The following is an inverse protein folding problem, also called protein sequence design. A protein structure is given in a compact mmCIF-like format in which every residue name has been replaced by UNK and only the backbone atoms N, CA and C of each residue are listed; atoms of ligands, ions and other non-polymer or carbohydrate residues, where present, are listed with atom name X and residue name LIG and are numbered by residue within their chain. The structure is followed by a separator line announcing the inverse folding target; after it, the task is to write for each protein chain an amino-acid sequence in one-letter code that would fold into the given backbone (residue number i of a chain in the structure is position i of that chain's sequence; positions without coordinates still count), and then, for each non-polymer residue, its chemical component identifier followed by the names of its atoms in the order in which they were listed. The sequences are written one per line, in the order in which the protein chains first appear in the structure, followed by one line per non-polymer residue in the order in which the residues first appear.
data_IF_751305289188
#
_entry.id   IF_751305289188
#
_cell.length_a   1.000
_cell.length_b   1.000
_cell.length_c   1.000
_cell.angle_alpha   90.00
_cell.angle_beta   90.00
_cell.angle_gamma   90.00
#
_symmetry.space_group_name_H-M   'P 1'
#
loop_
_entity.id
_entity.type
_entity.pdbx_description
1 polymer ?
#
# COMPACT_ATOMS: atom_id res chain seq x y z
N UNK A 1 -7.93 -10.55 -4.54
CA UNK A 1 -6.67 -10.10 -5.88
C UNK A 1 -5.25 -11.33 -5.76
N UNK A 2 -4.66 -11.98 -4.48
CA UNK A 2 -3.42 -12.62 -4.22
C UNK A 2 -3.44 -13.69 -4.68
N UNK A 3 -4.70 -14.22 -4.81
CA UNK A 3 -4.77 -15.72 -5.32
C UNK A 3 -4.94 -16.31 -6.78
N UNK A 4 -5.85 -14.91 -7.37
CA UNK A 4 -5.40 -14.56 -9.00
C UNK A 4 -3.93 -14.75 -9.34
N UNK A 5 -3.75 -13.41 -9.03
CA UNK A 5 -2.08 -13.13 -9.36
C UNK A 5 -1.32 -14.72 -8.90
N UNK A 6 -1.41 -14.62 -7.80
CA UNK A 6 -0.16 -16.43 -7.73
C UNK A 6 -0.95 -17.11 -8.72
N UNK A 7 -1.93 -17.26 -9.05
CA UNK A 7 -2.71 -18.83 -10.51
C UNK A 7 -1.79 -17.85 -11.87
N UNK A 8 -1.72 -16.53 -11.92
CA UNK A 8 -1.44 -16.16 -13.32
C UNK A 8 0.14 -16.06 -12.84
N UNK A 9 1.04 -16.25 -11.70
CA UNK A 9 2.49 -15.99 -11.81
C UNK A 9 2.83 -17.34 -11.32
N UNK A 10 2.59 -18.67 -11.50
CA UNK A 10 3.32 -19.68 -12.19
C UNK A 10 3.79 -19.81 -13.08
N UNK A 11 3.32 -19.14 -13.94
CA UNK A 11 3.38 -19.25 -15.58
C UNK A 11 4.51 -18.54 -16.13
N UNK A 12 5.20 -17.70 -15.22
CA UNK A 12 6.62 -16.75 -15.85
C UNK A 12 7.83 -16.39 -14.44
N UNK A 13 8.63 -16.60 -14.33
CA UNK A 13 9.87 -16.30 -13.28
C UNK A 13 9.82 -14.82 -13.28
N UNK A 14 8.78 -14.49 -12.44
CA UNK A 14 8.65 -12.96 -12.49
C UNK A 14 9.81 -12.67 -11.30
N UNK A 15 10.20 -11.81 -11.63
CA UNK A 15 11.56 -11.23 -10.99
C UNK A 15 10.98 -9.51 -10.37
N UNK A 16 11.07 -9.85 -8.76
CA UNK A 16 10.44 -9.13 -7.75
C UNK A 16 10.59 -7.85 -8.81
N UNK A 17 11.99 -6.99 -9.11
CA UNK A 17 12.40 -5.64 -9.33
C UNK A 17 11.19 -5.81 -10.92
N UNK A 18 10.64 -6.75 -12.02
CA UNK A 18 10.26 -6.05 -12.60
C UNK A 18 8.24 -5.53 -11.69
N UNK A 19 8.34 -6.83 -11.15
CA UNK A 19 6.56 -6.08 -10.82
C UNK A 19 6.92 -5.10 -9.81
N UNK A 20 7.36 -4.52 -9.21
CA UNK A 20 7.91 -3.33 -8.43
C UNK A 20 8.06 -2.04 -9.21
N UNK A 21 8.80 -1.96 -9.98
CA UNK A 21 8.98 -1.49 -11.48
C UNK A 21 7.58 -1.03 -12.13
N UNK A 22 6.68 -1.70 -12.73
CA UNK A 22 5.05 -1.90 -13.31
C UNK A 22 4.34 -1.18 -12.31
N UNK A 23 4.66 -1.56 -11.29
CA UNK A 23 3.38 -0.97 -10.21
C UNK A 23 3.75 0.13 -10.04
N UNK A 24 5.40 0.95 -9.64
CA UNK A 24 5.57 2.34 -9.77
C UNK A 24 5.09 3.18 -10.95
N UNK A 25 5.51 2.41 -12.38
CA UNK A 25 5.46 2.94 -13.28
C UNK A 25 4.22 3.28 -13.45
N UNK A 26 2.80 2.13 -12.98
CA UNK A 26 1.41 2.64 -13.37
C UNK A 26 0.79 3.66 -12.18
N UNK A 27 1.62 4.03 -10.95
CA UNK A 27 0.98 4.68 -9.95
C UNK A 27 1.74 6.31 -10.23
N UNK A 28 2.99 6.29 -10.92
CA UNK A 28 3.47 7.57 -11.61
C UNK A 28 2.37 7.97 -12.34
N UNK A 29 2.13 7.21 -13.54
CA UNK A 29 1.88 7.38 -14.79
C UNK A 29 -0.21 7.79 -14.29
N UNK A 30 -1.16 7.46 -13.65
CA UNK A 30 -2.02 7.69 -13.59
C UNK A 30 -1.87 8.50 -12.44
N UNK A 31 -1.09 9.40 -11.38
CA UNK A 31 -0.99 10.45 -10.89
C UNK A 31 -0.50 11.52 -11.42
N UNK A 32 0.56 11.33 -12.77
CA UNK A 32 0.37 12.63 -13.59
C UNK A 32 -0.37 13.02 -14.53
N UNK A 33 -1.45 11.63 -14.54
CA UNK A 33 -2.79 12.27 -15.71
C UNK A 33 -3.69 12.71 -15.00
N UNK A 34 -3.96 12.36 -13.49
CA UNK A 34 -4.84 13.01 -13.09
C UNK A 34 -4.31 14.53 -12.24
N UNK A 35 -2.96 14.72 -12.24
CA UNK A 35 -2.52 16.10 -12.42
C UNK A 35 -3.12 16.74 -13.62
N UNK A 36 -2.82 16.33 -15.12
CA UNK A 36 -3.33 16.99 -16.21
C UNK A 36 -4.61 17.49 -15.81
N UNK A 37 -5.50 16.41 -15.55
CA UNK A 37 -7.05 16.95 -15.66
C UNK A 37 -7.29 17.65 -14.07
N UNK A 38 -6.27 17.85 -13.15
CA UNK A 38 -6.69 18.79 -12.22
C UNK A 38 -6.97 20.65 -12.22
N UNK A 39 -7.78 21.01 -12.13
CA UNK A 39 -7.76 22.33 -12.16
C UNK A 39 -7.22 23.48 -11.31
N UNK A 40 -7.15 22.69 -10.26
CA UNK A 40 -5.92 23.12 -9.22
C UNK A 40 -4.39 23.54 -9.20
N UNK A 41 -4.15 23.01 -10.61
CA UNK A 41 -2.56 22.48 -11.28
C UNK A 41 -1.95 23.42 -10.73
N UNK A 42 -2.28 25.16 -10.67
CA UNK A 42 -1.47 26.35 -10.77
C UNK A 42 -1.19 26.40 -9.47
N UNK A 43 -2.29 26.19 -7.83
CA UNK A 43 -1.66 25.91 -6.49
C UNK A 43 -0.77 24.95 -6.67
N UNK A 44 -0.56 24.24 -6.94
CA UNK A 44 0.23 22.78 -7.02
C UNK A 44 1.36 23.25 -7.60
N UNK A 45 1.95 24.28 -8.48
CA UNK A 45 2.97 25.03 -8.83
C UNK A 45 3.67 25.50 -8.08
N UNK A 46 2.41 26.90 -7.45
CA UNK A 46 3.38 27.26 -6.78
C UNK A 46 3.59 26.85 -5.49
N UNK A 47 3.13 25.62 -4.95
CA UNK A 47 3.42 25.27 -3.61
C UNK A 47 4.64 24.70 -4.27
N UNK A 48 5.21 23.71 -5.04
CA UNK A 48 6.73 23.41 -5.74
C UNK A 48 7.74 24.00 -5.41
N UNK A 49 7.35 25.45 -5.67
CA UNK A 49 8.40 26.42 -6.12
C UNK A 49 8.52 27.20 -4.59
N UNK A 50 8.03 27.06 -3.39
CA UNK A 50 7.99 27.57 -2.66
C UNK A 50 8.82 26.56 -1.46
N UNK A 51 8.94 25.30 -1.97
CA UNK A 51 9.38 24.42 -0.77
C UNK A 51 10.94 24.67 -0.59
N UNK A 52 10.97 24.20 0.35
CA UNK A 52 12.79 24.51 1.22
C UNK A 52 13.64 23.30 0.41
N UNK A 53 15.18 23.10 1.34
CA UNK A 53 15.64 22.21 1.25
C UNK A 53 15.07 20.89 1.80
N UNK A 54 14.58 20.89 2.97
CA UNK A 54 13.89 20.08 4.15
C UNK A 54 12.78 19.72 3.60
N UNK A 55 11.95 20.27 2.89
CA UNK A 55 11.02 19.67 2.06
C UNK A 55 10.83 18.74 0.78
N UNK A 56 11.98 18.89 -0.21
CA UNK A 56 12.95 18.44 -0.76
C UNK A 56 13.35 16.87 -0.24
N UNK A 57 13.77 17.20 0.64
CA UNK A 57 14.53 15.77 1.25
C UNK A 57 13.15 14.93 2.43
N UNK A 58 12.13 15.64 2.80
CA UNK A 58 11.09 14.70 3.18
C UNK A 58 10.43 14.08 1.84
N UNK A 59 9.86 14.77 1.20
CA UNK A 59 9.83 13.90 0.00
C UNK A 59 10.15 12.84 -0.99
N UNK A 60 11.90 12.95 -0.72
CA UNK A 60 12.41 12.07 -1.25
C UNK A 60 12.97 10.83 -0.38
N UNK A 61 13.13 10.98 1.13
CA UNK A 61 12.59 10.21 2.11
C UNK A 61 10.72 9.07 1.91
N UNK A 62 9.93 9.84 1.37
CA UNK A 62 8.76 9.42 1.16
C UNK A 62 8.48 8.64 0.36
N UNK A 63 9.37 8.77 -0.85
CA UNK A 63 9.43 8.08 -1.98
C UNK A 63 10.22 6.83 -2.13
N UNK A 64 11.31 7.03 -1.44
CA UNK A 64 12.60 6.03 -0.99
C UNK A 64 11.91 5.28 -0.56
N UNK A 65 11.54 5.67 0.96
CA UNK A 65 12.02 4.29 1.70
C UNK A 65 10.29 4.15 1.63
N UNK A 66 8.76 5.19 2.12
CA UNK A 66 8.03 4.35 2.25
C UNK A 66 7.20 4.01 1.01
N UNK A 67 7.51 4.29 -0.15
CA UNK A 67 7.01 3.99 -1.35
C UNK A 67 7.90 2.56 -1.94
N UNK A 68 9.49 3.43 -2.57
CA UNK A 68 9.59 2.29 -3.05
C UNK A 68 10.26 0.68 -2.27
N UNK A 69 10.85 0.78 -1.45
CA UNK A 69 11.37 0.33 -0.32
C UNK A 69 10.04 -0.57 0.49
N UNK A 70 8.76 0.10 0.74
CA UNK A 70 7.47 -0.46 1.52
C UNK A 70 7.24 -1.82 0.09
N UNK A 71 7.21 -1.40 -1.20
CA UNK A 71 6.68 -1.97 -2.33
C UNK A 71 7.52 -3.24 -2.63
N UNK A 72 8.72 -3.10 -2.16
CA UNK A 72 9.98 -4.22 -3.05
C UNK A 72 9.69 -5.22 -1.95
N UNK A 73 9.85 -4.79 -0.35
CA UNK A 73 9.54 -6.01 0.59
C UNK A 73 8.38 -6.65 0.36
N UNK A 74 6.98 -5.73 0.48
CA UNK A 74 6.03 -6.42 0.02
C UNK A 74 5.91 -7.60 -0.72
N UNK A 75 6.29 -7.07 -1.79
CA UNK A 75 6.27 -7.92 -3.21
C UNK A 75 6.99 -9.19 -2.69
N UNK A 76 8.45 -9.04 -2.39
CA UNK A 76 9.32 -10.08 -1.62
C UNK A 76 8.50 -11.00 -0.72
N UNK A 77 7.80 -10.29 0.25
CA UNK A 77 7.24 -11.11 1.52
C UNK A 77 5.94 -12.11 0.29
N UNK A 78 5.17 -11.46 -0.27
CA UNK A 78 3.97 -12.24 -1.12
C UNK A 78 4.83 -13.59 -2.13
N UNK A 79 6.13 -13.08 -2.44
CA UNK A 79 6.34 -14.46 -3.11
C UNK A 79 7.07 -15.69 -2.69
N UNK A 80 7.35 -15.44 -1.07
CA UNK A 80 7.97 -15.98 -0.18
C UNK A 80 6.89 -16.79 0.41
N UNK A 81 5.63 -16.06 1.26
CA UNK A 81 4.35 -16.33 1.64
C UNK A 81 3.81 -16.84 1.31
N UNK A 82 2.80 -18.06 1.89
CA UNK A 82 1.50 -18.66 1.35
C UNK A 82 0.56 -17.78 1.52
N UNK A 83 -0.17 -17.65 -0.09
CA UNK A 83 -1.08 -16.84 -0.21
C UNK A 83 -2.26 -16.79 0.86
N UNK A 84 -2.88 -17.21 1.75
CA UNK A 84 -3.19 -17.33 2.68
C UNK A 84 -2.96 -16.18 4.14
N UNK A 85 -1.28 -16.81 4.44
CA UNK A 85 -0.42 -15.82 5.36
C UNK A 85 -0.15 -14.70 4.35
N UNK A 86 0.43 -14.14 3.49
CA UNK A 86 0.32 -12.97 2.58
C UNK A 86 -1.57 -12.02 2.90
N UNK A 87 -2.20 -13.16 2.59
CA UNK A 87 -3.66 -12.26 2.53
C UNK A 87 -4.16 -11.94 3.90
N UNK A 88 -3.03 -13.04 5.02
CA UNK A 88 -3.84 -12.10 6.20
C UNK A 88 -3.15 -11.36 6.81
N UNK A 89 -1.48 -10.59 6.17
CA UNK A 89 -0.88 -9.68 6.60
C UNK A 89 -1.30 -8.70 6.21
N UNK A 90 -1.75 -8.76 4.57
CA UNK A 90 -2.16 -7.26 4.15
C UNK A 90 -3.75 -7.18 4.57
N UNK A 91 -4.37 -8.15 5.32
CA UNK A 91 -5.42 -7.59 5.81
C UNK A 91 -5.51 -6.63 6.93
N UNK A 92 -4.34 -7.11 8.21
CA UNK A 92 -4.21 -6.51 8.57
C UNK A 92 -3.26 -5.47 9.09
N UNK A 93 -3.08 -4.88 7.77
CA UNK A 93 -2.86 -3.29 7.50
C UNK A 93 -3.14 -2.11 8.32
N UNK A 94 -4.43 -1.96 7.79
CA UNK A 94 -5.22 -0.91 8.49
C UNK A 94 -5.59 -0.78 9.97
N UNK A 95 -5.30 -2.33 10.71
CA UNK A 95 -5.05 -2.11 12.06
C UNK A 95 -3.69 -1.57 13.10
N UNK A 96 -2.89 -1.85 12.25
CA UNK A 96 -1.45 -1.13 11.96
C UNK A 96 -1.59 0.40 11.76
N UNK A 97 -1.82 0.33 10.98
CA UNK A 97 -2.12 2.18 10.16
C UNK A 97 -3.44 2.87 11.67
N UNK A 98 -4.09 2.01 11.60
CA UNK A 98 -4.95 2.85 13.16
C UNK A 98 -3.87 3.49 14.45
N UNK A 99 -3.59 1.93 14.59
CA UNK A 99 -2.73 1.97 15.56
C UNK A 99 -1.53 2.80 15.62
N UNK A 100 -0.49 3.04 15.07
CA UNK A 100 0.09 4.20 14.90
C UNK A 100 -0.30 5.24 14.48
N UNK A 101 -1.12 5.55 13.54
CA UNK A 101 -1.96 6.88 13.68
C UNK A 101 -2.42 7.54 15.30
N UNK A 102 -2.92 6.21 16.15
CA UNK A 102 -3.20 6.98 17.49
C UNK A 102 -2.46 7.18 18.28
N UNK A 103 -0.84 6.47 18.54
CA UNK A 103 0.36 6.42 19.20
C UNK A 103 1.49 7.43 19.00
N UNK A 104 1.55 7.48 17.31
CA UNK A 104 2.99 8.00 16.82
C UNK A 104 2.01 9.81 16.64
N UNK A 105 0.73 10.04 16.21
CA UNK A 105 0.26 10.81 15.62
C UNK A 105 -0.52 11.73 16.71
N UNK A 106 -0.33 11.09 17.84
CA UNK A 106 -1.56 11.31 18.75
C UNK A 106 -2.85 11.88 18.41
N UNK A 107 -3.78 11.32 17.43
CA UNK A 107 -5.19 11.69 17.10
C UNK A 107 -5.93 10.74 17.46
N UNK A 108 -7.07 11.21 17.59
CA UNK A 108 -8.19 10.57 18.17
C UNK A 108 -9.21 9.94 17.81
N UNK A 109 -9.07 9.13 17.83
CA UNK A 109 -9.73 7.76 16.64
C UNK A 109 -11.14 7.63 17.01
N UNK A 110 -12.49 7.77 16.32
CA UNK A 110 -13.33 7.77 16.41
C UNK A 110 -13.93 6.03 16.63
N UNK A 111 -15.05 6.03 17.30
CA UNK A 111 -15.95 4.84 16.94
C UNK A 111 -16.27 4.29 15.81
N UNK A 112 -16.09 4.83 14.85
CA UNK A 112 -16.28 5.17 13.42
C UNK A 112 -15.00 3.61 12.76
N UNK A 113 -13.76 4.58 13.34
CA UNK A 113 -12.82 3.82 12.54
C UNK A 113 -12.42 2.56 12.85
N UNK A 114 -12.51 2.85 14.67
CA UNK A 114 -12.63 0.99 15.11
C UNK A 114 -13.24 0.15 14.61
N UNK A 115 -14.41 0.59 14.23
CA UNK A 115 -15.36 -0.49 13.82
C UNK A 115 -15.15 -0.88 12.64
N UNK A 116 -14.51 -0.06 11.53
CA UNK A 116 -13.84 0.18 10.42
C UNK A 116 -13.29 -1.25 10.52
N UNK A 117 -12.37 -1.08 11.52
CA UNK A 117 -10.84 -1.67 11.29
C UNK A 117 -11.22 -3.20 11.83
N UNK A 118 -12.23 -3.10 12.60
CA UNK A 118 -12.74 -4.61 12.78
C UNK A 118 -13.39 -5.47 12.43
N UNK A 119 -13.88 -5.16 11.15
CA UNK A 119 -14.99 -5.29 9.94
C UNK A 119 -13.81 -5.75 9.27
N UNK A 120 -12.83 -5.27 8.58
CA UNK A 120 -11.88 -5.44 7.89
C UNK A 120 -11.00 -6.92 8.36
N UNK A 121 -10.50 -6.94 9.65
CA UNK A 121 -10.30 -7.94 10.43
C UNK A 121 -10.70 -9.48 10.50
N UNK A 122 -11.88 -9.04 11.22
CA UNK A 122 -13.12 -10.48 11.28
C UNK A 122 -13.32 -10.83 9.56
N UNK A 123 -13.65 -10.31 8.86
CA UNK A 123 -13.28 -10.29 7.07
C UNK A 123 -12.06 -11.18 6.78
N UNK A 124 -11.11 -10.61 7.24
CA UNK A 124 -9.58 -10.76 6.09
C UNK A 124 -9.85 -12.84 7.05
N UNK A 125 -9.55 -12.67 8.37
CA UNK A 125 -9.62 -13.74 9.41
C UNK A 125 -11.41 -14.66 8.25
N UNK A 126 -12.01 -14.31 8.61
CA UNK A 126 -13.01 -15.67 7.70
C UNK A 126 -12.70 -16.16 6.45
N UNK A 127 -12.31 -14.59 5.38
CA UNK A 127 -11.44 -15.12 4.24
C UNK A 127 -10.43 -16.18 4.33
N UNK A 128 -9.75 -15.80 5.29
CA UNK A 128 -8.51 -17.22 5.50
C UNK A 128 -8.93 -18.74 6.12
N UNK A 129 -10.10 -18.83 7.06
CA UNK A 129 -10.78 -19.97 7.47
C UNK A 129 -11.41 -20.58 5.98
N UNK A 130 -12.38 -20.15 5.40
CA UNK A 130 -12.95 -20.70 4.31
C UNK A 130 -11.89 -20.86 3.14
N UNK A 131 -10.74 -20.50 3.24
CA UNK A 131 -9.72 -21.04 2.27
C UNK A 131 -8.70 -22.10 2.62
N UNK A 132 -8.69 -22.39 4.29
CA UNK A 132 -7.74 -23.29 4.82
C UNK A 132 -9.20 -24.84 4.37
N UNK A 133 -10.13 -24.71 4.24
CA UNK A 133 -11.09 -25.68 4.43
C UNK A 133 -11.04 -26.71 3.27
N UNK A 134 -10.70 -25.69 1.75
CA UNK A 134 -10.79 -26.23 0.57
C UNK A 134 -9.37 -26.41 0.04
N UNK A 135 -9.05 -27.37 1.10
CA UNK A 135 -7.35 -27.84 0.43
C UNK A 135 -7.39 -29.28 1.13
#
# INVERSE_FOLDING_TARGET
MVVTCRKAFTRTPLQIEIITLIQLSVVTLISFFLVLLDSDRPALISTLQTLNSHDWMSLLYLALCCTLLAFFVQNYAIKHLPASQASLLMGTEPMFGLLFASVFLSETMSILQWLGCFIVITTTIAACYKFSEQK
#
